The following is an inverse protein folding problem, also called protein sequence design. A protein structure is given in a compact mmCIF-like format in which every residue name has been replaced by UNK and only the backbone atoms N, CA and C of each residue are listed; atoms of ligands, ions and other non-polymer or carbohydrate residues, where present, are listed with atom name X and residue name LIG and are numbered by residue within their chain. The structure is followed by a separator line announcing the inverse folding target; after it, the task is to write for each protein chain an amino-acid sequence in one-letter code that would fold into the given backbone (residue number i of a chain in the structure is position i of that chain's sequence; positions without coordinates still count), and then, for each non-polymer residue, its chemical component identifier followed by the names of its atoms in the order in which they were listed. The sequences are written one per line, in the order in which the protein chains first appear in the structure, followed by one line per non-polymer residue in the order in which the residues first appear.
data_IF_284555393068
#
_entry.id   IF_284555393068
#
_cell.length_a   1.000
_cell.length_b   1.000
_cell.length_c   1.000
_cell.angle_alpha   90.00
_cell.angle_beta   90.00
_cell.angle_gamma   90.00
#
_symmetry.space_group_name_H-M   'P 1'
#
loop_
_entity.id
_entity.type
_entity.pdbx_description
1 polymer ?
#
# COMPACT_ATOMS: atom_id res chain seq x y z
N UNK A 1 -24.06 11.38 -5.79
CA UNK A 1 -24.85 10.61 -6.05
C UNK A 1 -24.48 9.58 -7.68
N UNK A 2 -24.38 10.51 -8.82
CA UNK A 2 -24.30 10.32 -9.79
C UNK A 2 -22.79 9.54 -10.72
N UNK A 3 -22.08 9.57 -9.29
CA UNK A 3 -20.91 8.78 -9.55
C UNK A 3 -20.56 7.19 -9.42
N UNK A 4 -21.64 7.13 -7.99
CA UNK A 4 -21.75 5.24 -8.01
C UNK A 4 -22.29 4.58 -9.27
N UNK A 5 -23.21 5.24 -10.09
CA UNK A 5 -23.45 4.30 -11.33
C UNK A 5 -22.56 4.11 -12.03
N UNK A 6 -21.57 4.97 -12.64
CA UNK A 6 -20.59 4.47 -13.39
C UNK A 6 -19.94 3.37 -12.86
N UNK A 7 -19.13 3.45 -11.88
CA UNK A 7 -18.75 2.71 -11.28
C UNK A 7 -19.57 1.40 -10.90
N UNK A 8 -21.10 1.58 -10.52
CA UNK A 8 -21.48 -0.10 -10.95
C UNK A 8 -21.57 -0.49 -12.40
N UNK A 9 -21.72 -0.05 -13.04
CA UNK A 9 -21.27 -0.50 -14.61
C UNK A 9 -19.86 -0.78 -15.12
N UNK A 10 -18.81 -0.26 -14.03
CA UNK A 10 -18.18 -1.07 -14.71
C UNK A 10 -17.98 -2.33 -14.14
N UNK A 11 -18.45 -2.81 -12.60
CA UNK A 11 -18.29 -4.21 -12.06
C UNK A 11 -19.01 -5.14 -12.79
N UNK A 12 -19.63 -4.74 -13.75
CA UNK A 12 -20.26 -5.55 -14.65
C UNK A 12 -19.69 -6.45 -15.90
N UNK A 13 -18.71 -5.61 -16.15
CA UNK A 13 -17.61 -6.36 -17.15
C UNK A 13 -16.94 -6.90 -16.35
N UNK A 14 -16.42 -8.29 -17.13
CA UNK A 14 -15.78 -9.37 -16.97
C UNK A 14 -14.04 -9.03 -16.88
N UNK A 15 -13.75 -8.21 -17.83
CA UNK A 15 -13.00 -7.74 -17.59
C UNK A 15 -12.10 -7.00 -16.39
N UNK A 16 -12.66 -5.97 -16.30
CA UNK A 16 -12.88 -4.61 -15.75
C UNK A 16 -12.90 -5.78 -13.80
N UNK A 17 -13.31 -6.71 -13.64
CA UNK A 17 -13.90 -7.73 -11.93
C UNK A 17 -12.61 -8.45 -12.06
N UNK A 18 -12.07 -9.12 -13.80
CA UNK A 18 -10.56 -9.90 -13.01
C UNK A 18 -9.67 -8.77 -13.15
N UNK A 19 -9.59 -7.87 -13.35
CA UNK A 19 -8.21 -6.87 -13.26
C UNK A 19 -8.73 -5.93 -11.58
N UNK A 20 -9.43 -6.27 -11.32
CA UNK A 20 -10.02 -6.08 -9.76
C UNK A 20 -9.68 -6.68 -8.55
N UNK A 21 -9.86 -7.88 -9.03
CA UNK A 21 -9.21 -9.28 -8.46
C UNK A 21 -7.82 -9.49 -8.38
N UNK A 22 -7.48 -9.18 -9.41
CA UNK A 22 -5.94 -9.12 -9.56
C UNK A 22 -5.21 -8.25 -8.66
N UNK A 23 -5.81 -6.70 -8.96
CA UNK A 23 -5.44 -5.47 -7.80
C UNK A 23 -5.43 -6.06 -6.30
N UNK A 24 -6.36 -6.59 -6.00
CA UNK A 24 -6.24 -6.89 -4.64
C UNK A 24 -5.48 -8.39 -4.22
N UNK A 25 -5.19 -9.42 -4.95
CA UNK A 25 -4.24 -10.30 -5.13
C UNK A 25 -2.64 -9.38 -4.92
N UNK A 26 -2.43 -8.68 -5.82
CA UNK A 26 -1.43 -7.87 -5.90
C UNK A 26 -1.57 -6.71 -4.12
N UNK A 27 -2.75 -6.22 -3.79
CA UNK A 27 -1.97 -5.53 -2.59
C UNK A 27 -2.02 -6.80 -1.18
N UNK A 28 -2.46 -8.01 -1.64
CA UNK A 28 -2.10 -8.78 -1.01
C UNK A 28 -0.97 -9.54 -0.41
N UNK A 29 0.18 -9.86 -1.73
CA UNK A 29 1.37 -10.04 -1.57
C UNK A 29 2.33 -9.15 -1.39
N UNK A 30 1.94 -7.94 -1.89
CA UNK A 30 2.67 -6.62 -1.27
C UNK A 30 2.94 -6.37 0.08
N UNK A 31 1.32 -6.38 1.16
CA UNK A 31 1.23 -6.56 2.58
C UNK A 31 2.35 -7.47 3.08
N UNK A 32 2.54 -8.92 2.40
CA UNK A 32 3.05 -9.80 2.81
C UNK A 32 5.02 -9.49 2.60
N UNK A 33 4.78 -8.95 1.51
CA UNK A 33 6.67 -8.89 0.83
C UNK A 33 6.95 -7.80 1.19
N UNK A 34 6.39 -6.36 1.61
CA UNK A 34 7.17 -5.03 2.31
C UNK A 34 7.65 -5.04 3.45
N UNK A 35 7.29 -6.18 4.33
CA UNK A 35 7.91 -5.71 5.70
C UNK A 35 9.32 -6.61 5.67
N UNK A 36 9.55 -7.96 5.17
CA UNK A 36 10.73 -8.57 4.34
C UNK A 36 11.95 -7.43 3.91
N UNK A 37 11.65 -6.69 3.25
CA UNK A 37 11.86 -5.90 2.32
C UNK A 37 12.74 -4.67 2.87
N UNK A 38 11.61 -3.95 4.19
CA UNK A 38 12.13 -3.08 4.55
C UNK A 38 13.19 -3.64 6.05
N UNK A 39 13.29 -4.77 6.25
CA UNK A 39 14.16 -5.15 7.24
C UNK A 39 15.58 -5.48 6.70
N UNK A 40 14.90 -5.48 5.60
CA UNK A 40 16.56 -5.93 4.75
C UNK A 40 17.35 -4.93 4.15
N UNK A 41 16.69 -3.57 4.04
CA UNK A 41 17.01 -2.50 3.49
C UNK A 41 17.68 -1.70 4.50
N UNK A 42 16.95 -1.56 5.99
CA UNK A 42 16.95 -0.88 7.28
C UNK A 42 18.52 -0.43 7.61
N UNK A 43 19.32 -1.57 7.66
CA UNK A 43 20.56 -0.54 8.32
C UNK A 43 21.37 0.53 7.03
N UNK A 44 20.36 -0.06 5.54
CA UNK A 44 21.06 0.86 4.86
C UNK A 44 20.48 2.25 4.17
N UNK A 45 19.38 2.53 5.21
CA UNK A 45 18.72 3.94 4.69
C UNK A 45 19.81 5.44 5.59
N UNK A 46 20.18 6.06 5.18
CA UNK A 46 20.97 6.66 5.56
C UNK A 46 20.10 7.77 6.30
N UNK A 47 20.68 8.76 7.00
CA UNK A 47 20.19 9.66 7.51
C UNK A 47 19.83 10.82 6.74
N UNK A 48 21.04 10.79 6.07
CA UNK A 48 20.42 11.90 4.79
C UNK A 48 19.27 11.46 4.09
N UNK A 49 18.49 10.28 4.14
CA UNK A 49 17.71 9.96 3.14
C UNK A 49 16.43 10.06 3.78
N UNK A 50 16.62 9.92 5.13
CA UNK A 50 15.71 9.80 6.90
C UNK A 50 15.28 11.78 6.54
N UNK A 51 16.07 12.49 6.68
CA UNK A 51 15.97 13.86 6.22
C UNK A 51 15.09 14.16 5.26
N UNK A 52 15.31 13.98 3.73
CA UNK A 52 14.73 14.17 2.90
C UNK A 52 13.86 13.13 2.79
N UNK A 53 12.80 12.05 3.68
CA UNK A 53 11.70 11.71 3.69
C UNK A 53 11.16 12.94 4.09
N UNK A 54 11.31 12.89 5.67
CA UNK A 54 11.04 14.16 6.11
C UNK A 54 10.61 15.43 5.63
N UNK A 55 11.32 15.64 4.51
CA UNK A 55 11.47 17.28 3.80
C UNK A 55 9.81 16.63 2.76
N UNK A 56 10.52 15.81 2.27
CA UNK A 56 9.19 15.26 1.51
C UNK A 56 7.78 15.55 2.38
N UNK A 57 7.34 14.58 2.94
CA UNK A 57 6.07 14.28 4.25
C UNK A 57 5.36 15.68 4.30
N UNK A 58 6.40 16.89 4.35
CA UNK A 58 6.38 18.41 4.80
C UNK A 58 5.22 19.14 3.38
N UNK A 59 5.57 18.39 2.51
CA UNK A 59 4.87 19.21 1.22
C UNK A 59 3.23 19.04 0.61
N UNK A 60 2.90 19.63 0.77
CA UNK A 60 1.33 19.30 0.36
C UNK A 60 1.26 18.36 -0.74
N UNK A 61 0.33 17.69 -0.07
CA UNK A 61 -0.39 16.54 -1.72
C UNK A 61 0.26 15.25 -1.86
N UNK A 62 1.61 14.98 -0.22
CA UNK A 62 2.62 14.18 -0.25
C UNK A 62 1.91 12.89 0.05
N UNK A 63 2.41 11.38 -0.50
CA UNK A 63 2.22 10.76 -0.35
C UNK A 63 3.44 10.03 0.55
N UNK A 64 3.32 9.89 1.64
CA UNK A 64 4.20 8.86 2.90
C UNK A 64 4.73 7.63 2.52
N UNK A 65 4.12 6.81 1.98
CA UNK A 65 3.91 5.71 1.45
C UNK A 65 4.98 5.44 0.32
N UNK A 66 4.22 5.60 -0.77
CA UNK A 66 5.19 5.91 -1.81
C UNK A 66 6.49 6.51 -1.66
N UNK A 67 6.93 7.42 -0.92
CA UNK A 67 8.27 7.75 -0.60
C UNK A 67 9.25 6.83 0.02
N UNK A 68 9.01 6.29 0.78
CA UNK A 68 9.07 4.95 1.57
C UNK A 68 9.56 3.72 0.80
N UNK A 69 8.68 3.61 -0.07
CA UNK A 69 8.64 2.57 -1.11
C UNK A 69 9.88 2.62 -2.04
N UNK A 70 9.89 4.15 -2.37
CA UNK A 70 10.89 4.42 -3.28
C UNK A 70 12.12 4.45 -2.61
N UNK A 71 12.28 4.88 -1.45
CA UNK A 71 13.01 4.67 -0.81
C UNK A 71 14.15 3.33 -0.29
N UNK A 72 13.06 2.17 -0.10
CA UNK A 72 13.25 0.88 0.00
C UNK A 72 13.69 0.25 -1.06
N UNK A 73 13.52 0.23 -2.44
CA UNK A 73 13.41 -0.23 -3.87
C UNK A 73 15.28 0.73 -4.38
N UNK A 74 15.87 1.90 -3.61
CA UNK A 74 16.91 2.20 -4.08
C UNK A 74 18.10 1.14 -3.36
N UNK A 75 17.47 0.82 -1.87
CA UNK A 75 18.32 -0.25 -1.20
C UNK A 75 18.35 -1.40 -1.71
N UNK A 76 17.40 -2.31 -2.10
CA UNK A 76 17.31 -3.27 -2.07
C UNK A 76 18.13 -4.15 -3.63
N UNK A 77 18.94 -5.03 -3.24
CA UNK A 77 20.16 -5.66 -4.17
C UNK A 77 19.44 -6.68 -4.72
N UNK A 78 18.59 -7.49 -3.79
CA UNK A 78 18.00 -9.04 -4.46
C UNK A 78 17.08 -8.79 -5.87
N UNK A 79 17.61 -8.77 -7.06
CA UNK A 79 16.88 -8.35 -8.29
C UNK A 79 15.51 -8.93 -8.62
N UNK A 80 15.62 -10.76 -8.08
CA UNK A 80 14.56 -11.01 -8.03
C UNK A 80 13.35 -10.65 -7.61
N UNK A 81 13.60 -10.20 -6.01
CA UNK A 81 12.50 -9.19 -5.14
C UNK A 81 12.02 -8.63 -5.27
N UNK A 82 13.61 -7.36 -5.86
CA UNK A 82 12.84 -6.01 -6.73
C UNK A 82 12.07 -6.28 -7.31
N UNK A 83 11.87 -7.13 -8.21
CA UNK A 83 11.41 -6.95 -9.60
C UNK A 83 9.66 -7.05 -9.35
N UNK A 84 10.01 -8.12 -8.52
CA UNK A 84 8.14 -8.94 -8.12
C UNK A 84 7.80 -7.58 -7.08
N UNK A 85 8.12 -6.76 -6.50
CA UNK A 85 7.81 -5.31 -5.47
C UNK A 85 7.43 -4.78 -6.82
N UNK A 86 8.41 -4.16 -7.58
CA UNK A 86 8.69 -3.62 -8.75
C UNK A 86 6.76 -3.54 -10.06
N UNK A 87 6.62 -4.95 -10.26
CA UNK A 87 5.62 -5.28 -10.92
C UNK A 87 3.95 -4.96 -9.92
N UNK A 88 4.45 -6.05 -8.67
CA UNK A 88 3.38 -5.43 -7.93
C UNK A 88 2.39 -4.04 -7.97
N UNK A 89 3.87 -3.12 -7.61
CA UNK A 89 3.35 -1.96 -7.30
C UNK A 89 2.77 -0.81 -8.76
N UNK A 90 3.23 -1.73 -9.93
CA UNK A 90 2.77 -1.06 -11.20
C UNK A 90 1.05 -1.41 -11.32
N UNK A 91 0.53 -2.44 -10.54
CA UNK A 91 -1.05 -3.12 -10.68
C UNK A 91 -0.74 -2.21 -9.45
N UNK A 92 -0.73 -1.95 -8.30
CA UNK A 92 -1.50 -1.03 -7.26
C UNK A 92 -1.38 0.88 -7.51
N UNK A 93 -0.82 0.84 -8.86
CA UNK A 93 -1.25 2.40 -9.67
C UNK A 93 -2.23 2.50 -10.00
N UNK A 94 -3.23 1.26 -11.13
CA UNK A 94 -3.99 1.18 -10.94
C UNK A 94 -5.09 2.02 -10.28
N UNK A 95 -4.89 0.74 -8.78
CA UNK A 95 -6.27 1.50 -7.82
C UNK A 95 -5.91 2.42 -6.99
N UNK A 96 -5.25 3.58 -7.59
CA UNK A 96 -5.07 5.03 -7.20
C UNK A 96 -6.75 5.32 -7.33
N UNK A 97 -7.21 4.73 -7.98
CA UNK A 97 -8.92 5.24 -9.04
C UNK A 97 -9.49 5.10 -7.83
N UNK A 98 -9.52 3.95 -7.19
CA UNK A 98 -10.54 3.71 -6.07
C UNK A 98 -10.66 3.91 -5.10
N UNK A 99 -9.53 4.79 -4.33
CA UNK A 99 -9.06 5.62 -3.54
C UNK A 99 -9.17 6.68 -3.50
N UNK A 100 -9.55 7.66 -4.42
CA UNK A 100 -10.33 8.41 -4.87
C UNK A 100 -11.72 8.76 -4.72
N UNK A 101 -12.46 7.34 -5.47
CA UNK A 101 -14.04 6.80 -5.67
C UNK A 101 -14.49 6.67 -4.20
N UNK A 102 -13.53 6.19 -3.41
CA UNK A 102 -14.58 5.87 -2.18
C UNK A 102 -14.64 6.84 -0.74
N UNK A 103 -14.27 7.84 -1.53
CA UNK A 103 -14.78 9.20 -0.81
C UNK A 103 -14.64 9.53 0.87
N UNK A 104 -13.79 8.43 1.26
CA UNK A 104 -13.55 8.95 2.87
C UNK A 104 -12.40 9.35 3.00
N UNK A 105 -12.43 10.84 3.19
CA UNK A 105 -11.03 11.28 3.86
C UNK A 105 -10.69 10.83 4.98
N UNK A 106 -11.27 9.96 5.72
CA UNK A 106 -10.50 9.26 7.07
C UNK A 106 -9.94 8.02 6.65
N UNK A 107 -10.24 6.95 5.64
CA UNK A 107 -9.65 6.20 5.08
C UNK A 107 -7.97 6.74 4.52
N UNK A 108 -8.18 7.90 4.06
CA UNK A 108 -6.78 8.10 3.48
C UNK A 108 -6.30 9.19 5.10
N UNK A 109 -6.43 9.41 5.46
CA UNK A 109 -6.22 10.19 6.74
C UNK A 109 -5.27 8.64 7.57
N UNK A 110 -5.70 7.96 7.63
CA UNK A 110 -5.46 7.12 8.42
C UNK A 110 -4.44 5.64 8.06
N UNK A 111 -4.49 6.01 6.49
CA UNK A 111 -3.14 5.86 5.50
C UNK A 111 -1.51 6.28 5.99
N UNK A 112 -2.43 7.54 5.95
CA UNK A 112 -1.01 8.43 6.25
C UNK A 112 -0.92 8.94 8.04
N UNK A 113 -1.18 8.58 8.85
CA UNK A 113 -0.82 8.31 10.16
C UNK A 113 -0.26 7.26 10.02
N UNK A 114 -0.48 5.91 9.51
CA UNK A 114 0.45 4.43 9.49
C UNK A 114 1.09 4.70 9.17
N UNK A 115 1.96 5.42 7.56
CA UNK A 115 2.51 5.75 6.77
C UNK A 115 3.87 6.49 8.04
N UNK A 116 3.27 7.41 8.48
CA UNK A 116 3.95 7.97 9.34
C UNK A 116 4.28 7.91 10.65
N UNK A 117 4.02 6.89 11.47
CA UNK A 117 4.09 5.84 12.39
C UNK A 117 4.86 4.57 11.86
N UNK A 118 5.46 4.27 10.77
CA UNK A 118 6.17 3.72 10.55
C UNK A 118 7.79 4.13 9.98
N UNK A 119 7.64 5.20 9.48
CA UNK A 119 8.62 6.34 9.30
C UNK A 119 9.24 6.72 10.71
N UNK A 120 8.67 7.05 11.89
CA UNK A 120 8.78 7.63 13.31
C UNK A 120 9.62 6.22 13.44
N UNK A 121 9.44 5.04 13.59
CA UNK A 121 10.19 4.12 13.63
C UNK A 121 11.34 3.96 13.09
N UNK A 122 11.30 4.33 11.69
CA UNK A 122 12.61 3.98 10.95
C UNK A 122 13.86 5.40 11.54
N UNK A 123 13.06 6.26 12.26
CA UNK A 123 13.79 7.44 12.36
C UNK A 123 14.70 7.11 13.82
N UNK A 124 13.37 6.18 14.53
CA UNK A 124 13.89 5.67 16.14
C UNK A 124 15.12 4.63 16.21
N UNK A 125 15.25 4.45 15.14
CA UNK A 125 16.17 3.07 14.87
C UNK A 125 15.67 1.76 14.73
N UNK A 126 14.21 1.72 15.09
CA UNK A 126 12.61 0.27 15.59
C UNK A 126 12.84 -0.08 13.99
N UNK A 127 13.17 -1.27 13.94
CA UNK A 127 13.70 -1.89 12.41
C UNK A 127 11.96 -2.98 12.14
N UNK A 128 11.93 -3.35 13.56
CA UNK A 128 10.91 -4.30 13.63
C UNK A 128 9.34 -3.26 13.33
N UNK A 129 9.27 -2.33 14.00
CA UNK A 129 8.44 -1.37 14.04
C UNK A 129 8.12 -0.80 12.53
N UNK A 130 9.26 -0.45 12.02
CA UNK A 130 9.19 -0.01 10.45
C UNK A 130 8.48 -1.10 9.71
N UNK A 131 9.09 -2.36 9.59
CA UNK A 131 8.26 -3.10 8.73
C UNK A 131 7.25 -3.53 8.84
N UNK A 132 6.72 -3.76 10.12
CA UNK A 132 4.92 -4.18 10.47
C UNK A 132 4.86 -3.14 10.54
N UNK A 133 4.65 -2.09 10.26
CA UNK A 133 4.11 -0.62 10.13
C UNK A 133 3.98 -0.49 8.56
N UNK A 134 4.92 -1.26 7.44
CA UNK A 134 4.36 -0.95 6.56
C UNK A 134 3.52 -2.05 6.10
N UNK A 135 3.93 -3.01 6.50
CA UNK A 135 2.82 -4.30 6.48
C UNK A 135 1.43 -3.98 7.03
N UNK A 136 0.96 -3.24 7.61
CA UNK A 136 -0.32 -3.23 8.22
C UNK A 136 -0.46 -1.80 7.45
N UNK A 137 -0.09 -0.99 6.53
CA UNK A 137 -0.06 0.37 5.48
C UNK A 137 -1.01 -0.75 4.37
N UNK A 138 -0.46 -1.93 3.84
CA UNK A 138 -1.27 -2.57 2.86
C UNK A 138 -2.34 -3.36 3.34
N UNK A 139 -1.99 -4.01 4.21
CA UNK A 139 -3.21 -4.51 5.00
C UNK A 139 -4.78 -3.60 5.31
N UNK A 140 -4.14 -2.31 5.75
CA UNK A 140 -5.16 -1.59 6.12
C UNK A 140 -5.68 -1.03 4.15
N UNK A 141 -5.27 -0.67 3.32
CA UNK A 141 -5.75 -0.50 1.81
C UNK A 141 -6.07 -1.61 1.29
N UNK A 142 -5.78 -2.80 1.53
CA UNK A 142 -6.51 -4.45 1.38
C UNK A 142 -8.35 -4.21 1.94
N UNK A 143 -7.91 -4.10 2.96
CA UNK A 143 -9.16 -4.13 3.74
C UNK A 143 -10.20 -2.80 3.48
N UNK A 144 -9.88 -1.82 3.02
CA UNK A 144 -11.01 -0.68 3.03
C UNK A 144 -11.32 -0.84 1.47
N UNK A 145 -10.27 -1.30 0.86
CA UNK A 145 -10.38 -1.50 -1.17
C UNK A 145 -11.76 -3.05 -1.16
N UNK A 146 -11.25 -3.70 -0.47
CA UNK A 146 -12.16 -5.08 -0.28
C UNK A 146 -13.53 -4.73 -0.09
N UNK A 147 -13.56 -4.18 1.42
CA UNK A 147 -14.88 -3.91 2.05
C UNK A 147 -15.70 -2.91 0.83
N UNK A 148 -14.97 -2.05 -0.05
CA UNK A 148 -16.03 -0.96 -1.00
C UNK A 148 -16.31 -2.15 -1.90
N UNK A 149 -15.48 -3.02 -2.54
CA UNK A 149 -15.84 -3.88 -3.41
C UNK A 149 -17.03 -5.07 -3.40
N UNK A 150 -17.27 -5.54 -1.92
CA UNK A 150 -18.28 -6.62 -1.79
C UNK A 150 -19.44 -5.59 -1.48
N UNK A 151 -19.22 -4.12 -0.88
CA UNK A 151 -20.25 -3.60 -0.67
C UNK A 151 -20.83 -3.06 -1.93
N UNK A 152 -20.03 -2.98 -2.99
CA UNK A 152 -20.85 -2.44 -4.63
C UNK A 152 -20.87 -3.87 -5.69
N UNK A 153 -20.93 -4.79 -5.11
CA UNK A 153 -21.08 -5.89 -6.07
C UNK A 153 -20.13 -6.72 -6.45
N UNK A 154 -18.98 -6.84 -5.93
CA UNK A 154 -17.55 -7.91 -5.90
C UNK A 154 -17.82 -8.58 -4.98
N UNK A 155 -18.84 -9.89 -4.68
CA UNK A 155 -18.59 -10.45 -3.63
C UNK A 155 -17.48 -11.51 -3.67
N UNK A 156 -16.85 -12.04 -4.68
CA UNK A 156 -15.68 -13.20 -5.01
C UNK A 156 -14.47 -12.36 -3.96
N UNK A 157 -14.34 -10.82 -3.94
CA UNK A 157 -13.36 -9.99 -3.27
C UNK A 157 -13.38 -10.55 -1.77
N UNK A 158 -14.30 -11.38 -1.45
CA UNK A 158 -14.71 -11.45 0.63
C UNK A 158 -13.95 -12.97 0.32
N UNK A 159 -13.21 -13.71 -0.45
CA UNK A 159 -12.79 -14.77 -0.78
C UNK A 159 -11.14 -14.25 -0.23
N UNK A 160 -10.76 -13.00 -0.71
CA UNK A 160 -8.88 -12.76 -0.27
C UNK A 160 -9.17 -12.33 1.25
N UNK A 161 -8.64 -13.12 1.84
CA UNK A 161 -8.41 -12.97 3.28
C UNK A 161 -7.19 -11.69 3.22
N UNK A 162 -7.15 -10.51 4.56
CA UNK A 162 -6.37 -9.74 4.99
C UNK A 162 -5.08 -10.83 5.27
N UNK A 163 -3.86 -10.58 5.00
CA UNK A 163 -2.50 -11.57 5.71
C UNK A 163 -2.81 -10.77 7.05
N UNK A 164 -1.88 -11.70 7.80
CA UNK A 164 -1.34 -11.08 9.38
C UNK A 164 -0.38 -10.12 8.67
N UNK A 165 -0.56 -8.95 10.08
CA UNK A 165 0.64 -8.00 9.57
C UNK A 165 1.69 -9.20 9.84
N UNK A 166 2.81 -8.47 8.95
CA UNK A 166 4.41 -9.05 9.25
C UNK A 166 5.20 -8.50 10.83
N UNK A 167 5.46 -9.52 11.69
CA UNK A 167 6.02 -9.61 12.45
C UNK A 167 7.36 -10.78 12.63
N UNK A 168 8.31 -9.40 13.01
CA UNK A 168 9.56 -10.27 12.46
C UNK A 168 10.08 -11.05 13.35
#
# INVERSE_FOLDING_TARGET
MQDDQATFHCLKDKTFRHDTLLYLSGLQLMALLIGPAALRVFDRITPREINALKDRFAQPQSIPLKHIFTCIMNHLDLQPYRTILCEINKLLLWGYYFSFYSGKSDSTNQLNLNSLKAFHCLQAGDADGFASGLSSCYCHILTVVRGFLIKYGLPEAASLRTPPVFTP
#
